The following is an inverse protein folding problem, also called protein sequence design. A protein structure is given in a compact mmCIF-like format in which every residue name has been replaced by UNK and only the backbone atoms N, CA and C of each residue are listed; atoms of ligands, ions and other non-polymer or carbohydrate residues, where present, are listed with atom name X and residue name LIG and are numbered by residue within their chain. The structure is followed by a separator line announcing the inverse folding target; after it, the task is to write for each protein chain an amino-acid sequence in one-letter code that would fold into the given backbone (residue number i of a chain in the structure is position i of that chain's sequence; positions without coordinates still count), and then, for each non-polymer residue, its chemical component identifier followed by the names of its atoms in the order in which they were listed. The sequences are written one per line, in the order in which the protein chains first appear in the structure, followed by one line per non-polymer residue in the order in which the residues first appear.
data_IF_275016363101
#
_entry.id   IF_275016363101
#
_cell.length_a   1.000
_cell.length_b   1.000
_cell.length_c   1.000
_cell.angle_alpha   90.00
_cell.angle_beta   90.00
_cell.angle_gamma   90.00
#
_symmetry.space_group_name_H-M   'P 1'
#
loop_
_entity.id
_entity.type
_entity.pdbx_description
1 polymer ?
#
# COMPACT_ATOMS: atom_id res chain seq x y z
N UNK A 1 -16.37 22.67 -7.79
CA UNK A 1 -15.38 23.37 -6.74
C UNK A 1 -14.46 22.79 -6.88
N UNK A 2 -13.24 23.32 -7.71
CA UNK A 2 -11.86 23.13 -7.21
C UNK A 2 -11.68 23.36 -5.57
N UNK A 3 -11.23 22.29 -4.77
CA UNK A 3 -11.11 22.27 -3.58
C UNK A 3 -9.56 22.82 -3.96
N UNK A 4 -9.28 24.47 -3.21
CA UNK A 4 -7.94 24.83 -2.65
C UNK A 4 -7.50 23.93 -1.89
N UNK A 5 -6.90 22.71 -1.91
CA UNK A 5 -5.48 22.71 -1.07
C UNK A 5 -4.52 23.90 -1.00
N UNK A 6 -4.11 24.59 -0.19
CA UNK A 6 -2.86 25.08 0.01
C UNK A 6 -1.70 24.32 0.16
N UNK A 7 -1.01 23.39 -0.79
CA UNK A 7 0.30 22.69 -0.39
C UNK A 7 1.33 23.40 -0.48
N UNK A 8 1.58 23.86 0.99
CA UNK A 8 2.86 25.13 1.00
C UNK A 8 4.22 24.25 0.02
N UNK A 9 4.18 24.49 -0.93
CA UNK A 9 5.45 23.86 -1.71
C UNK A 9 6.20 25.21 -1.29
N UNK A 10 7.09 24.80 -0.38
CA UNK A 10 8.65 25.22 -0.48
C UNK A 10 9.56 24.80 -1.39
N UNK A 11 9.21 26.39 -2.33
CA UNK A 11 10.07 26.45 -3.66
C UNK A 11 11.64 26.80 -3.12
N UNK A 12 12.11 25.97 -2.84
CA UNK A 12 13.85 25.78 -2.94
C UNK A 12 14.46 25.03 -2.85
N UNK A 13 16.05 24.88 -3.58
CA UNK A 13 16.47 24.40 -4.79
C UNK A 13 16.71 22.76 -3.63
N UNK A 14 16.32 21.87 -4.56
CA UNK A 14 16.91 20.21 -4.70
C UNK A 14 17.29 19.48 -3.30
N UNK A 15 16.76 19.39 -2.31
CA UNK A 15 16.40 18.28 -1.91
C UNK A 15 15.12 17.82 -1.33
N UNK A 16 14.16 17.11 -1.45
CA UNK A 16 12.97 16.51 -1.31
C UNK A 16 13.19 16.56 0.68
N UNK A 17 12.43 17.16 1.14
CA UNK A 17 12.66 16.90 2.55
C UNK A 17 11.33 15.97 2.76
N UNK A 18 11.65 14.43 3.20
CA UNK A 18 10.83 13.68 3.93
C UNK A 18 11.07 13.93 5.09
N UNK A 19 9.88 14.49 5.85
CA UNK A 19 9.78 14.86 7.13
C UNK A 19 8.27 14.38 7.45
N UNK A 20 7.70 14.70 9.27
CA UNK A 20 6.70 14.68 9.46
C UNK A 20 5.43 15.09 9.03
N UNK A 21 5.76 16.65 7.95
CA UNK A 21 5.05 17.09 7.54
C UNK A 21 4.40 16.57 6.31
N UNK A 22 5.32 16.15 5.51
CA UNK A 22 5.30 15.08 4.37
C UNK A 22 4.15 14.04 4.90
N UNK A 23 4.43 13.46 5.71
CA UNK A 23 3.51 12.27 6.12
C UNK A 23 2.16 12.16 6.59
N UNK A 24 1.83 13.80 7.46
CA UNK A 24 0.85 14.23 7.46
C UNK A 24 -0.16 14.74 6.52
N UNK A 25 1.07 15.50 5.39
CA UNK A 25 -0.02 15.95 3.74
C UNK A 25 -0.20 15.01 3.19
N UNK A 26 0.23 13.76 3.00
CA UNK A 26 0.49 12.79 1.83
C UNK A 26 -0.46 12.28 3.17
N UNK A 27 -1.30 11.47 3.93
CA UNK A 27 -2.24 11.18 5.00
C UNK A 27 -3.67 12.08 4.62
N UNK A 28 -3.67 13.17 4.96
CA UNK A 28 -4.62 13.68 4.32
C UNK A 28 -5.27 13.56 3.23
N UNK A 29 -4.23 13.73 1.94
CA UNK A 29 -4.53 13.59 0.61
C UNK A 29 -4.79 12.21 0.15
N UNK A 30 -4.68 11.05 1.12
CA UNK A 30 -5.03 10.09 0.86
C UNK A 30 -6.23 9.71 1.18
N UNK A 31 -6.91 10.01 2.36
CA UNK A 31 -8.15 10.23 3.12
C UNK A 31 -9.16 11.25 2.67
N UNK A 32 -8.80 12.24 1.64
CA UNK A 32 -9.37 12.98 1.04
C UNK A 32 -9.62 12.26 -0.85
N UNK A 33 -9.43 11.41 -1.41
CA UNK A 33 -9.30 10.10 -2.50
C UNK A 33 -9.72 9.32 -1.60
N UNK A 34 -9.36 8.42 -0.64
CA UNK A 34 -10.30 7.32 -0.58
C UNK A 34 -11.87 7.41 0.20
N UNK A 35 -11.83 9.09 0.54
CA UNK A 35 -13.55 9.42 0.41
C UNK A 35 -14.30 9.80 -1.22
N UNK A 36 -13.49 9.87 -1.71
CA UNK A 36 -13.70 9.81 -2.72
C UNK A 36 -14.14 8.78 -3.87
N UNK A 37 -13.36 7.98 -3.83
CA UNK A 37 -13.17 7.50 -4.63
C UNK A 37 -13.51 5.56 -4.48
N UNK A 38 -12.93 5.32 -3.27
CA UNK A 38 -13.34 4.39 -2.36
C UNK A 38 -14.51 3.93 -1.56
N UNK A 39 -14.15 4.69 -0.28
CA UNK A 39 -14.91 4.15 0.65
C UNK A 39 -16.99 3.92 0.25
N UNK A 40 -17.23 4.93 -1.19
CA UNK A 40 -18.49 4.83 -1.55
C UNK A 40 -18.75 3.88 -2.45
N UNK A 41 -17.83 3.25 -2.92
CA UNK A 41 -17.63 2.32 -3.93
C UNK A 41 -17.32 0.73 -3.63
N UNK A 42 -17.19 0.68 -2.35
CA UNK A 42 -16.41 -0.91 -1.91
C UNK A 42 -17.97 -1.31 -2.19
N UNK A 43 -17.94 -2.97 -2.85
CA UNK A 43 -19.10 -3.77 -2.89
C UNK A 43 -20.18 -2.97 -4.12
N UNK A 44 -20.08 -2.07 -4.43
CA UNK A 44 -21.13 -1.17 -5.31
C UNK A 44 -21.24 -0.70 -6.88
N UNK A 45 -19.89 -1.92 -7.07
CA UNK A 45 -19.44 -1.42 -8.63
C UNK A 45 -20.41 -2.69 -9.54
N UNK A 46 -20.53 -1.86 -10.75
CA UNK A 46 -21.21 -2.11 -11.76
C UNK A 46 -20.39 -3.18 -12.90
N UNK A 47 -20.48 -4.17 -13.49
CA UNK A 47 -19.84 -4.95 -14.45
C UNK A 47 -18.79 -4.03 -15.47
N UNK A 48 -19.34 -2.71 -15.98
CA UNK A 48 -18.90 -1.87 -16.81
C UNK A 48 -17.73 -1.59 -15.98
N UNK A 49 -17.58 -1.39 -14.58
CA UNK A 49 -16.41 -0.89 -14.11
C UNK A 49 -15.13 -1.87 -13.52
N UNK A 50 -15.32 -3.09 -14.12
CA UNK A 50 -14.42 -4.22 -13.73
C UNK A 50 -13.77 -4.80 -15.04
N UNK A 51 -12.61 -4.59 -15.13
CA UNK A 51 -12.10 -5.31 -16.17
C UNK A 51 -10.95 -6.66 -15.71
N UNK A 52 -10.78 -7.25 -16.42
CA UNK A 52 -10.13 -8.72 -16.58
C UNK A 52 -8.20 -7.77 -17.00
N UNK A 53 -7.15 -8.19 -16.46
CA UNK A 53 -5.82 -8.02 -16.69
C UNK A 53 -5.27 -9.22 -17.29
N UNK A 54 -4.18 -9.01 -18.30
CA UNK A 54 -4.00 -10.11 -18.88
C UNK A 54 -3.48 -11.46 -18.06
N UNK A 55 -3.41 -11.38 -16.62
CA UNK A 55 -2.41 -12.25 -15.57
C UNK A 55 -3.94 -12.95 -15.02
N UNK A 56 -5.02 -12.56 -15.28
CA UNK A 56 -6.46 -12.94 -15.35
C UNK A 56 -6.73 -12.19 -13.49
N UNK A 57 -6.03 -11.26 -13.05
CA UNK A 57 -5.74 -10.34 -12.26
C UNK A 57 -7.07 -9.31 -12.52
N UNK A 58 -7.97 -8.91 -11.73
CA UNK A 58 -9.25 -7.68 -11.76
C UNK A 58 -8.76 -6.51 -11.79
N UNK A 59 -8.84 -5.16 -12.25
CA UNK A 59 -8.74 -3.85 -12.36
C UNK A 59 -10.12 -3.13 -12.37
N UNK A 60 -10.32 -2.28 -11.52
CA UNK A 60 -11.51 -1.24 -11.43
C UNK A 60 -11.06 -0.08 -12.17
N UNK A 61 -12.65 0.60 -12.73
CA UNK A 61 -12.31 2.39 -13.09
C UNK A 61 -11.45 3.07 -11.98
N UNK A 62 -11.90 2.67 -10.77
CA UNK A 62 -11.15 3.03 -9.38
C UNK A 62 -9.77 3.15 -9.62
N UNK A 63 -8.96 1.83 -9.54
CA UNK A 63 -8.22 1.80 -9.47
C UNK A 63 -7.78 2.60 -10.27
N UNK A 64 -7.69 2.82 -11.01
CA UNK A 64 -6.86 3.87 -12.44
C UNK A 64 -7.61 5.03 -12.11
N UNK A 65 -8.57 5.52 -11.57
CA UNK A 65 -8.67 6.61 -10.79
C UNK A 65 -8.00 7.37 -9.24
N UNK A 66 -7.59 6.51 -8.53
CA UNK A 66 -6.83 6.54 -7.79
C UNK A 66 -5.35 6.47 -8.36
N UNK A 67 -5.30 6.07 -8.83
CA UNK A 67 -3.80 5.82 -9.45
C UNK A 67 -3.22 6.91 -9.97
N UNK A 68 -4.17 7.68 -10.99
CA UNK A 68 -3.91 9.37 -11.48
C UNK A 68 -4.23 10.03 -10.02
N UNK A 69 -4.53 10.19 -9.54
CA UNK A 69 -4.54 10.68 -8.30
C UNK A 69 -3.36 11.03 -7.50
N UNK A 70 -2.73 9.39 -7.05
CA UNK A 70 -1.48 9.98 -6.76
C UNK A 70 -0.31 9.72 -7.36
N UNK A 71 -0.49 9.34 -8.66
CA UNK A 71 0.54 9.68 -9.63
C UNK A 71 1.31 11.59 -9.44
N UNK A 72 -0.52 11.97 -9.86
CA UNK A 72 -0.11 13.30 -9.64
C UNK A 72 0.28 13.94 -8.23
N UNK A 73 -0.28 13.89 -7.49
CA UNK A 73 0.29 14.34 -6.25
C UNK A 73 1.97 14.15 -5.93
N UNK A 74 2.40 12.75 -5.60
CA UNK A 74 4.01 12.77 -5.87
C UNK A 74 4.59 13.20 -7.06
N UNK A 75 4.30 12.99 -8.05
CA UNK A 75 4.77 14.31 -8.88
C UNK A 75 4.85 15.94 -8.67
N UNK A 76 3.64 15.72 -7.58
CA UNK A 76 3.95 17.59 -7.32
C UNK A 76 4.83 17.67 -6.33
N UNK A 77 5.23 16.51 -5.24
CA UNK A 77 6.33 16.41 -4.24
C UNK A 77 7.51 16.20 -4.90
N UNK A 78 7.86 16.05 -6.35
CA UNK A 78 8.96 16.37 -6.89
C UNK A 78 9.07 14.25 -6.65
N UNK A 79 8.40 13.59 -7.41
CA UNK A 79 8.87 12.22 -7.44
C UNK A 79 8.40 12.18 -8.80
N UNK A 80 9.55 11.80 -9.63
CA UNK A 80 9.51 12.16 -11.00
C UNK A 80 9.66 10.52 -11.82
N UNK A 81 10.35 9.23 -10.99
CA UNK A 81 10.06 8.40 -11.30
C UNK A 81 9.31 7.55 -10.58
N UNK A 82 7.86 7.43 -11.09
CA UNK A 82 7.06 6.39 -10.30
C UNK A 82 6.63 5.42 -11.34
N UNK A 83 6.31 4.36 -10.66
CA UNK A 83 6.20 2.78 -11.05
C UNK A 83 4.54 2.22 -10.24
N UNK A 84 3.46 2.21 -11.27
CA UNK A 84 2.32 2.09 -10.81
C UNK A 84 1.83 0.54 -11.40
N UNK A 85 1.73 -0.11 -10.39
CA UNK A 85 0.31 -1.09 -10.69
C UNK A 85 -0.25 -0.84 -12.10
N UNK A 86 -1.01 -0.03 -12.56
CA UNK A 86 -2.16 0.06 -13.77
C UNK A 86 -1.16 0.50 -15.24
N UNK A 87 -0.57 1.20 -14.55
CA UNK A 87 0.45 2.40 -15.60
C UNK A 87 1.55 1.86 -15.69
N UNK A 88 1.85 0.65 -15.38
CA UNK A 88 3.40 0.39 -15.70
C UNK A 88 3.75 0.60 -16.79
N UNK A 89 4.55 1.68 -17.39
CA UNK A 89 5.59 2.01 -18.26
C UNK A 89 7.14 0.94 -17.58
N UNK A 90 7.59 0.48 -18.66
CA UNK A 90 8.83 -0.14 -18.38
C UNK A 90 9.41 0.43 -17.44
N UNK A 91 10.12 -0.92 -16.41
CA UNK A 91 10.82 -0.43 -16.01
C UNK A 91 12.23 0.38 -15.75
N UNK A 92 12.01 1.49 -15.39
CA UNK A 92 13.16 2.42 -15.58
C UNK A 92 14.10 1.91 -14.60
N UNK A 93 15.89 1.76 -15.40
CA UNK A 93 16.89 1.58 -14.88
C UNK A 93 17.77 2.77 -14.25
N UNK A 94 16.63 3.41 -13.24
CA UNK A 94 17.37 4.23 -12.38
C UNK A 94 16.97 3.68 -10.85
N UNK A 95 17.71 4.64 -10.64
CA UNK A 95 18.66 4.40 -8.91
C UNK A 95 17.54 4.55 -7.76
N UNK A 96 16.55 5.40 -8.10
CA UNK A 96 15.80 5.65 -7.46
C UNK A 96 14.04 5.79 -8.08
N UNK A 97 13.18 5.34 -7.32
CA UNK A 97 11.66 5.14 -8.21
C UNK A 97 10.61 5.14 -6.64
N UNK A 98 9.55 5.66 -7.29
CA UNK A 98 8.16 5.33 -6.03
C UNK A 98 7.61 4.36 -6.86
N UNK A 99 7.24 3.51 -5.96
CA UNK A 99 6.23 2.50 -6.18
C UNK A 99 4.55 3.09 -5.58
N UNK A 100 3.38 2.58 -6.42
CA UNK A 100 2.55 2.87 -6.07
C UNK A 100 1.19 1.66 -6.32
N UNK A 101 0.45 1.47 -5.03
CA UNK A 101 -0.59 0.17 -5.73
C UNK A 101 -1.35 1.19 -5.25
N UNK A 102 -2.49 1.63 -5.89
CA UNK A 102 -3.85 2.20 -5.30
C UNK A 102 -4.70 1.69 -4.92
N UNK A 103 -5.26 0.21 -5.12
CA UNK A 103 -6.11 -0.58 -4.30
C UNK A 103 -5.70 -1.94 -4.08
N UNK A 104 -4.73 -2.22 -3.48
CA UNK A 104 -4.32 -3.56 -3.16
C UNK A 104 -5.86 -4.27 -2.21
N UNK A 105 -6.01 -5.20 -2.71
CA UNK A 105 -7.45 -5.97 -2.37
C UNK A 105 -7.84 -5.67 -3.80
N UNK A 106 -8.10 -5.57 -5.10
CA UNK A 106 -9.28 -5.13 -5.53
C UNK A 106 -10.47 -6.53 -5.68
N UNK A 107 -10.10 -7.34 -5.69
CA UNK A 107 -11.21 -8.56 -5.27
C UNK A 107 -11.91 -8.34 -4.06
N UNK A 108 -11.55 -7.66 -3.07
CA UNK A 108 -12.24 -7.62 -1.70
C UNK A 108 -13.02 -6.31 -1.49
N UNK A 109 -12.28 -5.42 -2.74
CA UNK A 109 -12.78 -3.81 -3.22
C UNK A 109 -14.44 -4.46 -3.90
N UNK A 110 -14.34 -5.15 -4.83
CA UNK A 110 -14.90 -5.96 -5.96
C UNK A 110 -16.34 -6.56 -5.05
N UNK A 111 -15.97 -6.93 -3.80
CA UNK A 111 -17.02 -7.92 -3.23
C UNK A 111 -17.39 -6.98 -1.97
N UNK A 112 -17.50 -6.02 -1.63
CA UNK A 112 -17.74 -5.45 -0.50
C UNK A 112 -16.65 -5.89 0.75
N UNK A 113 -15.43 -6.84 0.64
CA UNK A 113 -14.92 -6.74 1.81
C UNK A 113 -13.85 -5.65 2.12
N UNK A 114 -14.02 -5.02 3.75
CA UNK A 114 -12.99 -3.82 4.10
C UNK A 114 -11.67 -4.62 4.53
N UNK A 115 -11.04 -4.78 3.42
CA UNK A 115 -10.04 -4.95 3.70
C UNK A 115 -9.23 -4.85 2.07
N UNK A 116 -9.28 -3.55 2.32
CA UNK A 116 -8.43 -2.79 1.20
C UNK A 116 -7.65 -1.48 1.49
N UNK A 117 -6.38 -1.70 0.69
CA UNK A 117 -5.31 -0.56 1.55
C UNK A 117 -4.71 0.12 0.02
N UNK A 118 -4.35 1.41 -0.06
CA UNK A 118 -3.09 1.88 -0.80
C UNK A 118 -2.03 1.79 -0.11
N UNK A 119 -1.42 1.40 -1.51
CA UNK A 119 0.70 1.16 -0.54
C UNK A 119 1.56 1.95 -1.65
N UNK A 120 2.26 2.78 -0.90
CA UNK A 120 3.07 3.16 -1.75
C UNK A 120 4.40 3.48 -1.13
N UNK A 121 6.11 3.05 -1.90
CA UNK A 121 7.00 3.31 -0.81
C UNK A 121 8.21 3.45 -2.22
N UNK A 122 9.21 4.36 -1.67
CA UNK A 122 10.18 5.25 -2.33
C UNK A 122 11.45 4.30 -1.63
N UNK A 123 12.15 4.04 -3.13
CA UNK A 123 13.30 2.97 -3.41
C UNK A 123 14.31 4.16 -4.03
N UNK A 124 15.21 3.77 -2.88
CA UNK A 124 16.72 4.74 -3.85
C UNK A 124 17.79 3.50 -3.46
N UNK A 125 18.88 3.21 -4.63
CA UNK A 125 19.68 1.88 -4.12
C UNK A 125 19.17 1.11 -3.64
N UNK A 126 18.56 0.67 -4.10
CA UNK A 126 17.79 -0.65 -3.71
C UNK A 126 17.05 -0.88 -2.10
N UNK A 127 16.99 0.17 -1.51
CA UNK A 127 16.58 0.28 0.03
C UNK A 127 15.44 1.18 0.42
N UNK A 128 14.48 0.78 0.73
CA UNK A 128 13.45 1.39 1.08
C UNK A 128 13.76 2.54 1.93
N UNK A 129 13.52 3.77 1.12
CA UNK A 129 13.63 4.86 2.05
C UNK A 129 12.33 5.37 2.92
N UNK A 130 11.50 4.71 2.36
CA UNK A 130 9.89 5.11 3.29
C UNK A 130 9.07 4.32 2.36
N UNK A 131 8.23 3.58 3.38
CA UNK A 131 6.86 2.65 2.49
C UNK A 131 5.70 3.29 3.33
N UNK A 132 4.19 3.65 2.75
CA UNK A 132 3.08 4.10 3.36
C UNK A 132 2.45 2.51 3.16
N UNK A 133 1.60 2.03 3.99
CA UNK A 133 0.02 1.66 4.29
C UNK A 133 -0.61 2.01 4.56
N UNK A 134 -1.70 2.57 4.12
CA UNK A 134 -3.19 3.26 4.38
C UNK A 134 -4.12 2.33 4.36
N UNK A 135 -5.32 2.57 5.51
CA UNK A 135 -6.57 1.47 5.38
C UNK A 135 -7.21 3.00 5.67
N UNK A 136 -8.13 2.98 4.30
CA UNK A 136 -9.06 3.27 3.90
C UNK A 136 -10.66 3.51 4.95
N UNK A 137 -10.62 2.15 5.57
CA UNK A 137 -11.80 2.07 5.92
C UNK A 137 -11.51 2.21 7.56
N UNK A 138 -10.33 1.97 8.08
CA UNK A 138 -10.80 1.91 9.77
C UNK A 138 -10.01 3.74 9.59
N UNK A 139 -9.04 3.97 9.02
CA UNK A 139 -8.65 5.08 8.59
C UNK A 139 -7.60 5.51 9.10
N UNK A 140 -6.21 4.28 9.00
CA UNK A 140 -4.83 3.50 9.84
C UNK A 140 -4.03 4.42 8.89
N UNK A 141 -2.90 5.08 9.21
CA UNK A 141 -1.82 5.18 8.28
C UNK A 141 -0.41 5.10 9.28
N UNK A 142 -0.27 3.87 8.30
CA UNK A 142 1.19 3.36 8.76
C UNK A 142 2.24 3.84 7.56
N UNK A 143 3.49 4.03 8.41
CA UNK A 143 4.54 4.45 8.00
C UNK A 143 5.51 4.42 8.16
N UNK A 144 7.02 4.33 7.11
CA UNK A 144 8.28 3.90 7.62
C UNK A 144 8.94 5.54 7.60
N UNK A 145 9.76 5.39 8.16
CA UNK A 145 10.88 6.68 8.26
C UNK A 145 12.37 6.05 9.10
N UNK A 146 13.40 6.30 8.15
CA UNK A 146 14.81 5.87 9.35
C UNK A 146 14.80 4.74 9.45
N UNK A 147 14.00 3.26 9.36
CA UNK A 147 14.36 2.35 9.89
C UNK A 147 12.98 2.01 11.17
N UNK A 148 12.28 3.19 11.15
CA UNK A 148 11.22 3.29 12.50
C UNK A 148 9.68 2.77 11.30
N UNK A 149 8.74 2.14 12.25
CA UNK A 149 7.34 2.20 11.93
C UNK A 149 6.73 3.11 12.63
N UNK A 150 5.83 4.02 12.11
CA UNK A 150 4.33 4.56 12.84
C UNK A 150 3.02 3.73 12.15
N UNK A 151 2.62 4.21 12.82
CA UNK A 151 0.81 3.95 13.24
C UNK A 151 0.40 5.60 13.76
N UNK A 152 -0.31 6.06 12.52
CA UNK A 152 -1.02 7.50 12.84
C UNK A 152 0.10 8.31 13.53
N UNK A 153 1.26 8.13 13.15
CA UNK A 153 2.16 9.29 13.54
C UNK A 153 2.86 8.59 14.87
N UNK A 154 2.24 8.04 15.69
CA UNK A 154 3.05 7.11 17.17
C UNK A 154 3.82 5.97 15.99
N UNK A 155 5.15 6.13 17.41
CA UNK A 155 6.31 4.43 17.03
C UNK A 155 5.56 3.13 17.40
N UNK A 156 5.46 2.47 16.73
CA UNK A 156 5.25 0.82 17.23
C UNK A 156 6.93 -0.05 17.24
N UNK A 157 6.50 -0.01 18.71
CA UNK A 157 7.53 -0.75 18.70
C UNK A 157 7.08 -2.54 19.33
N UNK A 158 7.78 -3.04 18.94
CA UNK A 158 7.35 -4.67 18.20
C UNK A 158 6.65 -5.40 19.20
N UNK A 159 5.53 -5.98 18.42
CA UNK A 159 4.72 -6.32 19.65
C UNK A 159 4.95 -7.73 19.50
N UNK A 160 4.73 -7.91 21.09
CA UNK A 160 4.88 -9.59 21.55
C UNK A 160 3.70 -10.53 20.72
N UNK A 161 4.46 -11.14 20.02
CA UNK A 161 3.49 -12.52 19.47
C UNK A 161 3.53 -13.53 20.79
N UNK A 162 2.12 -13.86 21.74
CA UNK A 162 1.59 -15.19 22.06
C UNK A 162 1.75 -16.23 21.30
N UNK A 163 1.52 -16.33 20.51
CA UNK A 163 1.47 -17.85 19.45
C UNK A 163 1.82 -17.09 17.73
N UNK A 164 2.59 -18.78 17.14
CA UNK A 164 3.22 -18.70 15.68
C UNK A 164 1.57 -18.93 14.83
N UNK A 165 0.67 -17.42 14.46
CA UNK A 165 -0.32 -17.33 13.64
C UNK A 165 0.33 -16.92 12.51
N UNK A 166 0.09 -17.59 11.53
CA UNK A 166 0.37 -16.36 10.47
C UNK A 166 0.08 -17.48 8.86
N UNK A 167 0.13 -16.71 7.66
CA UNK A 167 -0.31 -17.49 6.07
C UNK A 167 1.33 -18.39 6.07
N UNK A 168 1.06 -19.11 5.38
CA UNK A 168 2.13 -20.22 4.98
C UNK A 168 1.87 -20.43 3.79
N UNK A 169 1.96 -19.64 2.45
CA UNK A 169 1.60 -20.41 1.04
C UNK A 169 2.43 -21.77 0.77
N UNK A 170 1.28 -22.08 0.21
CA UNK A 170 1.87 -23.72 -0.85
C UNK A 170 3.14 -23.88 -1.26
N UNK A 171 4.33 -23.38 -1.91
CA UNK A 171 5.21 -23.16 -2.22
C UNK A 171 6.13 -22.54 -0.92
N UNK A 172 5.74 -21.74 0.17
CA UNK A 172 6.50 -21.67 1.38
C UNK A 172 6.26 -22.87 2.15
N UNK A 173 5.22 -23.65 2.26
CA UNK A 173 5.23 -24.70 3.25
C UNK A 173 6.59 -25.59 2.98
N UNK A 174 6.92 -25.77 1.79
CA UNK A 174 7.72 -27.25 1.08
C UNK A 174 9.12 -26.63 1.94
N UNK A 175 9.39 -25.15 2.02
CA UNK A 175 11.03 -24.68 2.43
C UNK A 175 11.00 -24.20 4.14
N UNK A 176 9.57 -24.25 4.81
CA UNK A 176 9.17 -23.64 6.03
C UNK A 176 8.62 -24.64 7.14
N UNK A 177 8.23 -26.01 6.34
CA UNK A 177 7.36 -26.95 6.93
C UNK A 177 7.77 -27.38 8.68
N UNK A 178 9.28 -27.18 8.81
CA UNK A 178 10.38 -27.99 10.31
C UNK A 178 10.35 -26.30 10.80
N UNK A 179 10.15 -25.26 10.08
CA UNK A 179 10.52 -23.93 11.31
C UNK A 179 8.89 -23.60 12.07
N UNK A 180 7.84 -24.12 10.93
CA UNK A 180 6.76 -23.58 11.56
C UNK A 180 5.15 -24.63 11.77
N UNK A 181 5.84 -25.87 12.58
CA UNK A 181 5.28 -27.34 12.22
C UNK A 181 4.12 -26.87 13.57
N UNK A 182 4.09 -25.77 14.16
CA UNK A 182 3.45 -25.35 15.47
C UNK A 182 2.55 -24.71 14.81
N UNK A 183 2.87 -23.99 13.64
CA UNK A 183 2.11 -22.43 13.71
C UNK A 183 0.33 -22.81 13.45
N UNK A 184 -0.12 -21.99 13.94
CA UNK A 184 -1.72 -22.00 13.40
C UNK A 184 -2.20 -21.35 11.92
N UNK A 185 -2.26 -22.23 11.17
CA UNK A 185 -2.55 -21.51 9.37
C UNK A 185 -3.99 -20.61 9.63
N UNK A 186 -3.61 -19.19 9.44
CA UNK A 186 -4.31 -18.52 9.24
C UNK A 186 -4.97 -18.00 7.52
N UNK A 187 -6.23 -17.97 7.17
CA UNK A 187 -6.49 -17.76 6.00
C UNK A 187 -5.86 -16.18 5.26
N UNK A 188 -4.96 -15.99 4.26
CA UNK A 188 -5.19 -14.58 2.98
C UNK A 188 -6.12 -13.88 3.39
N UNK A 189 -5.83 -12.39 3.64
CA UNK A 189 -7.05 -11.48 3.49
C UNK A 189 -7.12 -11.09 1.73
N UNK A 190 -6.79 -11.34 0.92
CA UNK A 190 -6.35 -11.27 -0.30
C UNK A 190 -6.41 -9.99 -0.25
N UNK A 191 -5.62 -9.35 0.08
CA UNK A 191 -5.06 -7.88 0.06
C UNK A 191 -3.54 -8.36 0.97
N UNK A 192 -2.06 -7.69 0.06
CA UNK A 192 -1.08 -8.03 0.92
C UNK A 192 -0.69 -7.25 2.02
N UNK A 193 -0.75 -6.00 1.77
CA UNK A 193 -0.87 -4.93 2.43
C UNK A 193 -1.57 -5.22 3.73
N UNK A 194 -2.54 -5.25 3.84
CA UNK A 194 -3.75 -5.84 4.76
C UNK A 194 -3.13 -7.38 5.89
N UNK A 195 -2.53 -7.96 5.07
CA UNK A 195 -1.76 -9.25 5.72
C UNK A 195 -0.60 -8.33 6.55
N UNK A 196 0.08 -7.72 6.31
CA UNK A 196 1.29 -6.93 6.82
C UNK A 196 0.98 -6.47 7.71
N UNK A 197 0.07 -5.37 7.60
CA UNK A 197 -1.03 -4.55 9.30
C UNK A 197 -1.66 -5.32 9.92
N UNK A 198 -1.80 -6.96 9.71
CA UNK A 198 -2.50 -8.08 10.72
C UNK A 198 -0.88 -8.48 11.33
N UNK A 199 0.06 -8.21 10.24
CA UNK A 199 1.66 -8.74 11.48
C UNK A 199 2.42 -7.65 12.20
N UNK A 200 1.95 -6.33 11.74
CA UNK A 200 2.37 -5.40 12.87
C UNK A 200 1.36 -4.70 13.74
N UNK A 201 0.47 -4.95 13.94
CA UNK A 201 -0.55 -5.08 15.15
C UNK A 201 -0.69 -6.20 15.59
N UNK A 202 0.35 -7.37 15.40
CA UNK A 202 0.34 -8.53 16.10
C UNK A 202 -1.25 -9.79 16.08
N UNK A 203 -1.98 -9.36 14.75
CA UNK A 203 -2.54 -10.54 14.90
C UNK A 203 -2.10 -11.65 14.25
N UNK A 204 -0.72 -11.42 13.40
CA UNK A 204 -0.32 -12.54 12.89
C UNK A 204 1.42 -12.68 13.54
N UNK A 205 2.24 -13.44 13.34
CA UNK A 205 3.63 -13.63 13.67
C UNK A 205 4.43 -13.59 12.76
N UNK A 206 3.84 -14.25 11.31
CA UNK A 206 4.25 -14.22 10.27
C UNK A 206 3.36 -14.03 9.01
N UNK A 207 3.82 -13.87 7.69
CA UNK A 207 3.07 -14.58 6.16
C UNK A 207 4.31 -14.64 5.66
N UNK A 208 3.92 -15.38 4.51
CA UNK A 208 4.89 -15.84 3.51
C UNK A 208 4.02 -14.89 2.50
N UNK A 209 5.07 -14.64 1.35
CA UNK A 209 4.82 -13.75 0.05
C UNK A 209 5.80 -14.81 -1.16
N UNK A 210 5.01 -15.20 -2.56
CA UNK A 210 5.74 -15.75 -3.52
C UNK A 210 4.98 -15.30 -4.15
N UNK A 211 6.33 -14.44 -5.56
CA UNK A 211 5.73 -14.02 -6.60
C UNK A 211 5.71 -12.52 -6.85
N UNK A 212 6.09 -12.17 -5.73
CA UNK A 212 5.43 -10.39 -5.36
C UNK A 212 5.79 -9.78 -6.96
N UNK A 213 5.33 -8.97 -7.77
CA UNK A 213 5.65 -8.02 -8.63
C UNK A 213 6.00 -6.67 -7.92
N UNK A 214 6.97 -5.61 -8.25
CA UNK A 214 7.28 -4.94 -8.61
C UNK A 214 6.09 -3.80 -9.24
N UNK A 215 5.80 -2.88 -9.15
CA UNK A 215 5.22 -2.17 -10.17
C UNK A 215 5.48 -1.03 -9.85
#
# INVERSE_FOLDING_TARGET
YLLNIKIHIFKKSSSMIIDNNFFKDTHLFFKQVSKKFILPNIGKLHKIDISDKPDFSKVTKFDLLVEDELVEYFKKCNFNNIISEEHSSSLLKENSYLTIDPIDGTRNFINGVNKVVIMVSYIEHESSIFSIIYDPVEDLFYHTHNNIIYKNFIEIRNSKYEKHIGYLGDHAKIYFKDYVSDAIEKKRSRSIGYDVLEVLEGKRSFMTIYGSKIW
#
